data_IF_786709966809
#
_entry.id   IF_786709966809
#
_cell.length_a   1.000
_cell.length_b   1.000
_cell.length_c   1.000
_cell.angle_alpha   90.00
_cell.angle_beta   90.00
_cell.angle_gamma   90.00
#
_symmetry.space_group_name_H-M   'P 1'
#
loop_
_entity.id
_entity.type
_entity.pdbx_description
1 polymer ?
#
# COMPACT_ATOMS: atom_id res chain seq x y z
N UNK A 1 -41.05 -5.23 17.75
CA UNK A 1 -41.60 -6.33 17.03
C UNK A 1 -40.84 -7.27 16.86
N UNK A 2 -41.79 -8.88 16.82
CA UNK A 2 -41.00 -9.98 16.38
C UNK A 2 -40.45 -10.78 17.49
N UNK A 3 -39.83 -10.17 18.43
CA UNK A 3 -38.83 -10.54 19.56
C UNK A 3 -39.52 -10.80 21.17
N UNK A 4 -40.98 -10.59 21.67
CA UNK A 4 -41.31 -10.60 22.11
C UNK A 4 -41.32 -11.44 23.10
N UNK A 5 -41.40 -12.72 22.06
CA UNK A 5 -41.38 -14.38 22.63
C UNK A 5 -39.90 -14.95 22.50
N UNK A 6 -38.83 -14.15 22.49
CA UNK A 6 -37.74 -15.03 21.82
C UNK A 6 -36.71 -15.50 23.04
N UNK A 7 -36.49 -16.73 23.50
CA UNK A 7 -35.73 -17.14 24.48
C UNK A 7 -34.26 -16.45 24.18
N UNK A 8 -33.33 -16.07 25.24
CA UNK A 8 -32.46 -15.39 24.88
C UNK A 8 -31.25 -17.02 25.62
N UNK A 9 -30.84 -17.38 24.52
CA UNK A 9 -29.62 -18.46 24.39
C UNK A 9 -28.28 -18.22 24.51
N UNK A 10 -28.09 -16.93 25.07
CA UNK A 10 -27.06 -16.14 25.31
C UNK A 10 -26.91 -14.87 25.48
N UNK A 11 -26.33 -14.31 26.19
CA UNK A 11 -26.43 -12.57 26.63
C UNK A 11 -25.20 -12.21 25.38
N UNK A 12 -25.56 -10.57 24.54
CA UNK A 12 -24.99 -10.05 24.32
C UNK A 12 -23.61 -9.81 24.99
N UNK A 13 -22.55 -9.66 24.32
CA UNK A 13 -21.14 -8.87 24.94
C UNK A 13 -20.26 -7.94 24.32
N UNK A 14 -19.95 -7.17 25.44
CA UNK A 14 -19.51 -5.81 24.92
C UNK A 14 -17.65 -6.11 25.28
N UNK A 15 -16.50 -5.24 24.43
CA UNK A 15 -15.16 -5.64 24.69
C UNK A 15 -15.10 -3.97 25.12
N UNK A 16 -14.78 -3.46 26.01
CA UNK A 16 -14.39 -2.39 26.68
C UNK A 16 -12.63 -2.37 27.09
N UNK A 17 -12.10 -1.57 27.04
CA UNK A 17 -10.87 -1.33 27.50
C UNK A 17 -10.53 0.23 26.95
N UNK A 18 -9.20 0.36 28.24
CA UNK A 18 -8.81 2.15 28.64
C UNK A 18 -7.82 2.47 27.29
N UNK A 19 -8.51 3.74 26.53
CA UNK A 19 -7.86 4.38 25.67
C UNK A 19 -7.68 5.53 26.76
N UNK A 20 -6.29 6.29 25.69
CA UNK A 20 -6.07 7.72 25.71
C UNK A 20 -6.83 8.70 24.96
N UNK A 21 -7.31 10.22 25.25
CA UNK A 21 -7.43 11.02 24.07
C UNK A 21 -5.91 10.76 22.95
N UNK A 22 -6.19 10.46 22.08
CA UNK A 22 -4.89 10.35 21.10
C UNK A 22 -4.76 12.01 20.26
N UNK A 23 -5.73 12.72 20.69
CA UNK A 23 -4.80 14.25 20.48
C UNK A 23 -3.89 15.02 21.50
N UNK A 24 -3.77 14.08 22.80
CA UNK A 24 -2.59 14.31 23.64
C UNK A 24 -1.33 13.77 22.64
N UNK A 25 -1.44 12.94 21.41
CA UNK A 25 -0.30 13.27 21.04
C UNK A 25 0.02 13.59 19.85
N UNK A 26 1.69 14.15 19.21
CA UNK A 26 2.38 14.73 18.57
C UNK A 26 1.70 13.16 16.98
N UNK A 27 2.19 14.04 15.76
CA UNK A 27 2.63 12.86 14.77
C UNK A 27 3.47 12.17 15.19
N UNK A 28 4.44 11.94 15.86
CA UNK A 28 5.64 11.12 15.73
C UNK A 28 4.79 10.26 17.15
N UNK A 29 3.85 10.21 17.55
CA UNK A 29 3.07 9.29 18.56
C UNK A 29 4.02 9.63 19.84
N UNK A 30 4.99 10.73 20.25
CA UNK A 30 5.05 11.28 21.22
C UNK A 30 4.19 12.19 22.27
N UNK A 31 3.98 12.07 23.08
CA UNK A 31 2.80 12.55 23.93
C UNK A 31 3.24 14.36 24.42
N UNK A 32 2.30 15.03 23.79
CA UNK A 32 2.82 16.48 24.26
C UNK A 32 3.18 17.45 25.16
N UNK A 33 2.88 16.71 26.43
CA UNK A 33 3.00 16.95 27.88
C UNK A 33 4.76 16.44 28.63
N UNK A 34 4.56 14.89 28.11
CA UNK A 34 5.89 14.16 28.29
C UNK A 34 6.92 13.74 27.39
N UNK A 35 8.02 14.85 27.73
CA UNK A 35 9.29 14.77 27.08
C UNK A 35 9.55 13.05 26.66
N UNK A 36 10.06 12.48 25.61
CA UNK A 36 10.54 10.99 25.43
C UNK A 36 9.15 9.83 26.00
N UNK A 37 7.84 10.39 26.22
CA UNK A 37 6.76 9.51 26.53
C UNK A 37 6.32 9.04 25.05
N UNK A 38 5.94 7.89 24.44
CA UNK A 38 5.40 7.71 23.03
C UNK A 38 4.66 6.36 23.46
N UNK A 39 2.88 6.96 23.02
CA UNK A 39 1.93 5.83 22.81
C UNK A 39 1.82 5.15 21.46
N UNK A 40 1.41 4.16 21.72
CA UNK A 40 1.29 3.28 20.49
C UNK A 40 -0.18 2.40 20.84
N UNK A 41 -0.86 1.35 19.84
CA UNK A 41 -1.54 0.64 19.96
C UNK A 41 -3.25 0.88 20.08
N UNK A 42 -3.60 -0.04 20.86
CA UNK A 42 -4.84 0.29 21.48
C UNK A 42 -5.47 1.17 22.26
N UNK A 43 -4.24 1.20 23.22
CA UNK A 43 -4.54 2.72 24.34
C UNK A 43 -4.22 3.74 23.34
N UNK A 44 -3.89 3.98 22.23
CA UNK A 44 -4.25 5.26 21.43
C UNK A 44 -5.57 5.22 20.71
N UNK A 45 -6.59 4.83 20.77
CA UNK A 45 -7.72 4.44 20.74
C UNK A 45 -8.09 3.45 19.15
N UNK A 46 -6.96 3.08 18.67
CA UNK A 46 -7.14 2.01 17.67
C UNK A 46 -7.71 0.07 17.94
N UNK A 47 -8.65 -0.19 17.31
CA UNK A 47 -8.87 -1.42 17.84
C UNK A 47 -8.39 -2.81 16.65
N UNK A 48 -7.59 -2.58 16.17
CA UNK A 48 -7.15 -3.53 14.79
C UNK A 48 -5.25 -3.91 15.57
N UNK A 49 -5.18 -5.50 14.72
CA UNK A 49 -4.02 -5.68 15.07
C UNK A 49 -3.05 -4.75 14.22
N UNK A 50 -3.54 -4.54 13.16
CA UNK A 50 -2.45 -3.88 11.92
C UNK A 50 -2.00 -2.64 12.45
N UNK A 51 -3.56 -1.60 12.81
CA UNK A 51 -3.05 -0.24 13.41
C UNK A 51 -1.99 -0.33 14.81
N UNK A 52 -2.04 -1.36 15.24
CA UNK A 52 -1.40 -1.50 16.64
C UNK A 52 -0.32 -1.89 16.25
N UNK A 53 0.07 -2.41 15.13
CA UNK A 53 1.73 -2.80 15.12
C UNK A 53 2.24 -1.53 14.32
N UNK A 54 1.31 -0.67 13.24
CA UNK A 54 2.00 0.37 12.72
C UNK A 54 2.15 1.55 13.33
N UNK A 55 1.61 1.25 14.86
CA UNK A 55 1.85 3.07 15.61
C UNK A 55 3.10 2.29 16.50
N UNK A 56 3.00 0.87 16.54
CA UNK A 56 4.72 0.49 17.41
C UNK A 56 5.58 0.61 16.61
N UNK A 57 5.82 0.34 15.16
CA UNK A 57 6.89 0.78 14.71
C UNK A 57 7.05 2.01 14.44
N UNK A 58 6.18 3.35 14.47
CA UNK A 58 6.26 4.80 14.25
C UNK A 58 7.01 4.90 15.67
N UNK A 59 6.02 4.44 16.83
CA UNK A 59 6.89 5.38 17.85
C UNK A 59 8.27 4.58 18.30
N UNK A 60 8.48 3.23 17.95
CA UNK A 60 9.68 2.55 18.25
C UNK A 60 10.66 3.32 17.60
N UNK A 61 10.33 3.60 15.99
CA UNK A 61 11.46 4.42 15.18
C UNK A 61 12.11 5.91 15.95
N UNK A 62 10.23 6.33 16.43
CA UNK A 62 11.11 7.80 16.99
C UNK A 62 11.55 8.07 18.40
N UNK A 63 11.39 6.83 19.06
CA UNK A 63 11.91 6.62 20.17
C UNK A 63 13.45 6.90 19.82
N UNK A 64 13.61 5.94 19.70
CA UNK A 64 15.20 5.33 18.87
C UNK A 64 16.03 6.78 18.07
N UNK A 65 15.03 7.46 17.68
CA UNK A 65 15.37 8.57 16.57
C UNK A 65 15.49 9.80 17.63
N UNK A 66 15.25 9.93 18.68
CA UNK A 66 14.59 10.80 19.59
C UNK A 66 16.22 10.62 21.00
N UNK A 67 16.56 9.45 21.44
CA UNK A 67 17.70 8.92 21.85
C UNK A 67 19.22 8.87 21.24
N UNK A 68 19.30 9.36 19.68
CA UNK A 68 20.06 9.29 18.38
C UNK A 68 19.89 11.41 18.36
N UNK A 69 19.18 12.08 19.25
CA UNK A 69 18.91 13.50 18.66
C UNK A 69 18.41 13.57 17.21
N UNK A 70 18.05 13.20 16.37
CA UNK A 70 17.41 12.70 15.24
C UNK A 70 15.92 13.82 15.19
N UNK A 71 15.80 14.57 13.88
CA UNK A 71 14.75 14.26 13.75
C UNK A 71 13.64 13.26 13.50
N UNK A 72 12.43 13.68 14.29
CA UNK A 72 10.91 12.46 14.26
C UNK A 72 11.09 12.15 12.45
N UNK A 73 10.43 11.02 12.62
CA UNK A 73 9.92 10.10 11.29
C UNK A 73 8.40 11.02 11.39
N UNK A 74 7.89 11.35 10.70
CA UNK A 74 6.18 11.54 10.07
C UNK A 74 6.13 11.39 8.88
N UNK A 75 4.94 10.46 8.55
CA UNK A 75 4.70 10.03 7.80
C UNK A 75 3.36 10.66 7.51
N UNK A 76 3.23 11.15 5.59
CA UNK A 76 2.07 12.40 5.53
C UNK A 76 0.81 11.25 5.19
N UNK A 77 -0.11 11.68 4.73
CA UNK A 77 -1.12 10.86 4.17
C UNK A 77 -0.85 10.42 2.76
N UNK A 78 -0.56 11.58 2.22
CA UNK A 78 -0.37 11.02 1.08
C UNK A 78 1.22 9.98 0.65
N UNK A 79 1.63 9.57 1.50
CA UNK A 79 2.76 8.89 1.60
C UNK A 79 2.46 7.22 1.87
N UNK A 80 1.56 7.26 2.97
CA UNK A 80 0.97 5.63 3.10
C UNK A 80 -0.32 5.99 4.33
N UNK A 81 -0.81 4.62 4.46
CA UNK A 81 -1.96 3.91 4.96
C UNK A 81 -1.35 4.61 6.58
N UNK A 82 -0.53 4.22 7.17
CA UNK A 82 0.35 4.72 8.47
C UNK A 82 0.02 6.70 8.94
N UNK A 83 0.37 6.93 7.87
CA UNK A 83 0.57 8.58 7.62
C UNK A 83 -1.34 8.78 8.20
N UNK A 84 -1.77 8.14 7.33
CA UNK A 84 -3.14 8.41 7.30
C UNK A 84 -3.82 8.28 8.54
N UNK A 85 -3.34 7.08 8.68
CA UNK A 85 -3.57 6.54 10.63
C UNK A 85 -3.56 7.29 12.04
N UNK A 86 -2.17 7.87 11.50
CA UNK A 86 -1.84 8.63 12.36
C UNK A 86 -2.16 10.02 12.98
N UNK A 87 -2.35 10.66 11.26
CA UNK A 87 -3.05 11.90 11.23
C UNK A 87 -4.45 12.01 11.68
N UNK A 88 -5.13 11.04 11.24
CA UNK A 88 -6.60 10.64 11.43
C UNK A 88 -6.43 10.45 13.65
N UNK A 89 -5.95 10.25 14.13
CA UNK A 89 -5.90 10.14 15.17
C UNK A 89 -5.66 10.84 16.15
N UNK A 90 -4.04 11.48 15.64
CA UNK A 90 -3.77 12.97 16.64
C UNK A 90 -4.60 14.38 15.84
N UNK A 91 -5.00 14.44 15.07
CA UNK A 91 -6.04 15.69 14.45
C UNK A 91 -7.32 15.60 14.95
N UNK A 92 -8.02 14.60 14.51
CA UNK A 92 -9.66 14.08 14.36
C UNK A 92 -10.00 13.39 16.19
N UNK A 93 -8.86 12.76 16.66
CA UNK A 93 -9.62 12.19 17.63
C UNK A 93 -9.91 11.18 17.31
N UNK A 94 -10.66 9.98 18.40
CA UNK A 94 -11.62 9.14 18.03
C UNK A 94 -12.99 8.73 19.06
N UNK A 95 -14.29 8.79 18.74
CA UNK A 95 -14.92 8.61 19.88
C UNK A 95 -15.39 7.73 19.96
N UNK A 96 -14.59 6.34 18.30
CA UNK A 96 -15.50 5.04 18.64
C UNK A 96 -13.82 4.80 18.60
N UNK A 97 -13.75 3.08 18.19
CA UNK A 97 -12.53 2.36 18.35
C UNK A 97 -11.92 2.76 16.62
N UNK A 98 -10.71 2.91 16.45
CA UNK A 98 -10.45 3.56 15.22
C UNK A 98 -9.95 2.41 14.26
N UNK A 99 -10.48 2.21 12.96
CA UNK A 99 -10.25 1.46 11.99
C UNK A 99 -10.13 1.75 11.02
N UNK A 100 -8.80 1.32 10.59
CA UNK A 100 -7.96 1.58 9.14
C UNK A 100 -9.29 1.17 8.27
N UNK A 101 -9.51 1.74 7.44
CA UNK A 101 -10.44 1.41 6.04
C UNK A 101 -9.67 2.59 4.70
N UNK A 102 -9.78 2.36 3.52
CA UNK A 102 -9.42 2.68 2.30
C UNK A 102 -10.23 3.75 2.18
N UNK A 103 -11.11 3.44 2.38
CA UNK A 103 -12.57 5.04 2.29
C UNK A 103 -11.87 6.41 2.98
N UNK A 104 -10.86 6.27 4.35
CA UNK A 104 -10.54 7.11 4.89
C UNK A 104 -9.09 7.94 4.30
N UNK A 105 -8.73 7.66 3.18
CA UNK A 105 -7.23 8.05 2.67
C UNK A 105 -7.47 8.94 1.13
N UNK A 106 -7.71 9.80 1.07
CA UNK A 106 -7.86 10.87 -0.33
C UNK A 106 -7.33 10.27 -1.45
N UNK A 107 -5.53 9.50 -0.85
CA UNK A 107 -4.86 8.55 -1.90
C UNK A 107 -5.29 7.14 -2.10
N UNK A 108 -6.17 7.06 -1.87
CA UNK A 108 -6.47 5.59 -2.05
C UNK A 108 -6.09 4.87 -2.48
N UNK A 109 -6.02 5.76 -4.69
CA UNK A 109 -5.77 5.54 -6.01
C UNK A 109 -4.05 5.32 -5.86
N UNK A 110 -3.40 6.26 -5.27
CA UNK A 110 -2.07 6.09 -5.12
C UNK A 110 -1.50 5.19 -4.07
N UNK A 111 -2.11 4.62 -2.79
CA UNK A 111 -1.83 4.24 -1.79
C UNK A 111 -2.12 2.38 -2.22
N UNK A 112 -1.78 1.72 -3.17
CA UNK A 112 -1.69 0.42 -3.22
C UNK A 112 -0.90 -0.39 -2.49
N UNK A 113 -1.22 -1.54 -2.45
CA UNK A 113 -0.47 -2.63 -2.17
C UNK A 113 0.48 -2.87 -2.70
N UNK A 114 0.61 -2.86 -4.21
CA UNK A 114 1.73 -3.36 -4.95
C UNK A 114 2.91 -2.37 -5.34
N UNK A 115 2.55 -1.04 -5.00
CA UNK A 115 3.59 0.06 -5.17
C UNK A 115 4.47 0.63 -3.94
N UNK A 116 3.98 0.28 -2.34
CA UNK A 116 4.15 0.45 -1.47
C UNK A 116 5.69 0.53 -0.81
N UNK A 117 6.49 -0.81 -1.72
CA UNK A 117 7.81 -0.85 -1.97
C UNK A 117 8.79 0.28 -2.09
N UNK A 118 8.17 1.06 -3.33
CA UNK A 118 8.39 2.14 -3.86
C UNK A 118 8.65 3.70 -3.03
N UNK A 119 7.43 3.49 -2.22
CA UNK A 119 7.33 4.86 -1.29
C UNK A 119 8.01 4.47 -0.42
N UNK A 120 8.07 3.52 0.35
CA UNK A 120 8.46 3.04 1.64
C UNK A 120 9.79 2.36 1.97
N UNK A 121 10.12 2.01 1.07
CA UNK A 121 11.48 0.99 0.93
C UNK A 121 12.93 2.32 1.09
N UNK A 122 12.77 2.86 0.66
CA UNK A 122 13.81 4.27 0.50
C UNK A 122 13.89 4.42 2.21
N UNK A 123 12.84 5.01 2.61
CA UNK A 123 12.49 5.36 3.61
C UNK A 123 13.13 4.70 4.87
N UNK A 124 12.69 3.35 5.01
CA UNK A 124 13.10 2.21 5.65
C UNK A 124 15.02 2.05 5.52
N UNK A 125 15.37 2.44 4.30
CA UNK A 125 16.86 1.96 4.22
C UNK A 125 17.26 3.32 5.07
N UNK A 126 17.00 4.42 4.49
CA UNK A 126 17.46 5.69 5.38
C UNK A 126 17.62 5.81 7.10
N UNK A 127 16.53 4.84 7.37
CA UNK A 127 16.34 4.56 8.39
C UNK A 127 17.25 3.71 9.49
N UNK A 128 17.72 3.01 8.52
CA UNK A 128 18.94 1.88 8.81
C UNK A 128 17.78 0.33 8.99
N UNK A 129 16.71 0.34 8.39
CA UNK A 129 15.66 -0.93 9.03
C UNK A 129 16.00 -1.62 7.88
N UNK A 130 16.50 -1.35 7.06
CA UNK A 130 16.76 -2.51 5.92
C UNK A 130 18.21 -2.72 5.03
N UNK A 131 18.48 -3.81 5.13
CA UNK A 131 19.68 -4.05 4.71
C UNK A 131 20.60 -3.43 3.21
N UNK A 132 21.70 -3.45 3.09
CA UNK A 132 21.93 -2.83 1.88
C UNK A 132 21.95 -3.85 0.71
N UNK A 133 21.94 -4.82 0.68
CA UNK A 133 21.36 -5.84 0.01
C UNK A 133 20.64 -6.09 -0.55
N UNK A 134 19.26 -5.73 0.86
CA UNK A 134 17.83 -5.83 0.57
C UNK A 134 17.68 -4.48 -0.32
N UNK A 135 17.77 -3.14 -0.20
CA UNK A 135 17.99 -2.13 -0.95
C UNK A 135 18.20 -2.42 -2.32
N UNK A 136 19.59 -2.55 -2.28
CA UNK A 136 20.37 -3.07 -4.05
C UNK A 136 19.23 -3.86 -4.87
N UNK A 137 18.61 -5.44 -3.78
CA UNK A 137 17.73 -5.72 -4.65
C UNK A 137 16.64 -4.96 -5.49
N UNK A 138 16.26 -3.96 -4.30
CA UNK A 138 14.89 -3.30 -4.48
C UNK A 138 15.26 -2.41 -5.53
N UNK A 139 16.48 -1.90 -5.74
CA UNK A 139 17.03 -0.90 -6.73
C UNK A 139 17.22 -1.79 -8.32
N UNK A 140 17.64 -2.79 -8.15
CA UNK A 140 17.54 -3.51 -9.45
C UNK A 140 15.73 -3.71 -10.14
N UNK A 141 15.33 -4.31 -9.02
CA UNK A 141 14.01 -4.09 -9.62
C UNK A 141 12.93 -2.99 -10.46
N UNK A 142 13.58 -1.80 -9.42
CA UNK A 142 13.12 -0.36 -10.47
C UNK A 142 13.68 -0.54 -11.78
N UNK A 143 14.84 -0.29 -11.49
CA UNK A 143 16.05 -0.37 -12.97
C UNK A 143 15.02 -1.28 -14.22
N UNK A 144 14.70 -2.67 -13.94
CA UNK A 144 14.29 -3.41 -14.36
C UNK A 144 12.60 -3.69 -14.79
N UNK A 145 11.97 -2.74 -13.93
CA UNK A 145 10.43 -1.97 -14.40
C UNK A 145 10.46 -0.95 -15.33
N UNK A 146 11.45 0.08 -15.15
CA UNK A 146 11.51 1.52 -16.27
C UNK A 146 12.23 0.73 -17.38
N UNK A 147 12.62 -0.14 -17.73
CA UNK A 147 13.39 -0.75 -18.63
C UNK A 147 12.39 -1.46 -19.35
N UNK A 148 11.65 -2.27 -18.81
CA UNK A 148 10.42 -3.09 -19.43
C UNK A 148 9.40 -1.92 -19.79
N UNK A 149 9.26 -0.78 -19.30
CA UNK A 149 8.13 0.34 -19.77
C UNK A 149 8.55 0.93 -20.79
N UNK A 150 10.19 1.05 -21.06
CA UNK A 150 10.71 1.90 -22.33
C UNK A 150 10.48 0.64 -23.35
N UNK A 151 10.82 -0.56 -23.33
CA UNK A 151 10.62 -2.10 -24.06
C UNK A 151 9.16 -2.28 -24.79
N UNK A 152 8.18 -1.43 -23.84
CA UNK A 152 6.89 -1.29 -24.02
C UNK A 152 6.06 -0.91 -24.92
N UNK A 153 7.16 0.67 -24.90
CA UNK A 153 6.62 1.12 -25.42
C UNK A 153 7.43 1.59 -26.82
N UNK A 154 8.44 0.80 -27.21
CA UNK A 154 9.09 0.94 -28.31
C UNK A 154 8.82 -0.67 -29.13
N UNK A 155 7.76 -1.66 -28.35
CA UNK A 155 7.58 -3.48 -29.08
C UNK A 155 6.72 -2.74 -30.34
N UNK A 156 6.58 -3.36 -31.16
CA UNK A 156 5.10 -3.33 -31.68
C UNK A 156 4.54 -4.68 -31.90
N UNK A 157 3.39 -4.93 -31.33
CA UNK A 157 2.79 -6.42 -31.50
C UNK A 157 2.17 -5.95 -33.20
N UNK A 158 2.15 -7.21 -33.69
CA UNK A 158 1.55 -6.98 -35.22
C UNK A 158 0.25 -8.36 -35.11
N UNK A 159 -0.79 -7.25 -35.66
CA UNK A 159 -2.05 -8.24 -35.83
C UNK A 159 -1.53 -9.51 -36.61
N UNK A 160 -2.69 -10.62 -36.05
CA UNK A 160 -2.30 -11.90 -36.58
C UNK A 160 -3.93 -12.74 -36.68
N UNK A 161 -4.34 -13.37 -36.87
CA UNK A 161 -5.92 -14.10 -36.71
C UNK A 161 -5.97 -14.77 -35.09
N UNK A 162 -4.76 -14.83 -34.90
CA UNK A 162 -4.57 -15.82 -33.24
C UNK A 162 -4.83 -14.97 -32.32
N UNK A 163 -4.22 -13.67 -32.26
CA UNK A 163 -4.43 -12.59 -31.25
C UNK A 163 -5.73 -11.95 -31.16
N UNK A 164 -6.39 -11.76 -32.36
CA UNK A 164 -7.61 -11.27 -33.23
C UNK A 164 -8.60 -12.04 -32.31
N UNK A 165 -8.45 -13.18 -32.78
CA UNK A 165 -9.38 -13.92 -31.93
C UNK A 165 -9.47 -13.93 -30.53
N UNK A 166 -8.21 -14.11 -29.83
CA UNK A 166 -8.39 -13.61 -28.33
C UNK A 166 -9.24 -12.76 -27.99
N UNK A 167 -8.99 -11.81 -28.33
CA UNK A 167 -8.87 -10.14 -28.77
C UNK A 167 -10.36 -9.86 -28.30
N UNK A 168 -10.85 -10.56 -29.28
CA UNK A 168 -12.79 -10.67 -29.37
C UNK A 168 -12.98 -11.52 -28.67
N UNK A 169 -12.73 -12.30 -28.38
CA UNK A 169 -13.41 -14.02 -26.72
C UNK A 169 -13.21 -13.10 -25.90
N UNK A 170 -12.25 -12.27 -25.25
CA UNK A 170 -12.15 -11.12 -24.30
C UNK A 170 -13.15 -9.59 -24.39
N UNK A 171 -13.96 -9.49 -25.38
CA UNK A 171 -14.83 -8.40 -25.59
C UNK A 171 -14.19 -7.25 -25.72
N UNK A 172 -12.82 -7.23 -26.41
CA UNK A 172 -12.45 -6.10 -26.61
C UNK A 172 -11.84 -6.28 -28.56
N UNK A 173 -11.49 -4.48 -28.85
CA UNK A 173 -11.55 -4.36 -30.23
C UNK A 173 -10.40 -5.21 -31.25
N UNK A 174 -10.77 -5.77 -31.91
CA UNK A 174 -9.30 -6.29 -32.94
C UNK A 174 -7.92 -5.41 -33.37
N UNK A 175 -7.09 -5.84 -33.32
CA UNK A 175 -6.20 -4.82 -34.11
C UNK A 175 -6.01 -5.06 -35.35
N UNK A 176 -6.31 -3.95 -36.39
CA UNK A 176 -5.86 -4.13 -38.18
C UNK A 176 -4.39 -4.03 -38.64
N UNK A 177 -3.22 -3.91 -37.85
CA UNK A 177 -2.15 -3.64 -38.19
C UNK A 177 -1.04 -4.06 -36.86
N UNK A 178 0.27 -2.86 -36.86
CA UNK A 178 1.25 -3.13 -35.75
C UNK A 178 0.42 -1.73 -34.80
N UNK A 179 0.58 -2.53 -33.34
CA UNK A 179 0.34 -1.43 -31.98
C UNK A 179 1.43 -1.87 -31.53
N UNK A 180 1.59 -0.46 -30.55
CA UNK A 180 2.54 -0.35 -29.45
C UNK A 180 2.13 -1.51 -28.27
N UNK A 181 3.30 -2.16 -27.61
CA UNK A 181 2.74 -3.31 -26.54
C UNK A 181 2.42 -2.42 -25.30
N UNK A 182 2.32 -1.54 -24.89
CA UNK A 182 1.79 0.07 -23.99
C UNK A 182 0.84 -0.27 -24.39
N UNK A 183 0.23 -0.30 -24.89
CA UNK A 183 -0.80 0.72 -25.79
C UNK A 183 -1.94 -1.03 -25.54
N UNK A 184 -1.74 -2.24 -26.23
CA UNK A 184 -2.39 -2.86 -25.40
C UNK A 184 -2.52 -3.17 -24.10
N UNK A 185 -1.71 -3.35 -23.35
CA UNK A 185 -1.12 -3.39 -22.16
C UNK A 185 -2.42 -2.17 -21.27
N UNK A 186 -2.65 -1.24 -21.64
CA UNK A 186 -3.97 -0.10 -20.78
C UNK A 186 -5.03 -0.68 -21.51
N UNK A 187 -5.45 -1.96 -22.50
CA UNK A 187 -6.84 -2.79 -22.08
C UNK A 187 -6.79 -3.78 -20.95
N UNK A 188 -8.05 -3.15 -20.19
CA UNK A 188 -7.99 -4.24 -19.13
C UNK A 188 -8.55 -5.91 -19.31
N UNK A 189 -8.39 -5.93 -20.72
CA UNK A 189 -8.87 -7.64 -21.33
C UNK A 189 -7.61 -8.01 -21.68
N UNK A 190 -6.40 -7.05 -21.79
CA UNK A 190 -5.18 -7.76 -22.79
C UNK A 190 -3.84 -7.47 -21.01
N UNK A 191 -3.39 -8.44 -20.94
CA UNK A 191 -2.16 -8.91 -19.88
C UNK A 191 -1.20 -9.26 -20.30
N UNK A 192 0.03 -8.67 -19.80
CA UNK A 192 1.53 -9.53 -20.36
C UNK A 192 1.69 -11.21 -20.61
N UNK A 193 0.63 -11.99 -19.90
CA UNK A 193 0.01 -13.14 -20.16
C UNK A 193 -0.03 -13.75 -21.78
N UNK A 194 -1.13 -12.99 -21.59
CA UNK A 194 -2.06 -13.38 -22.60
C UNK A 194 -1.15 -12.97 -24.21
N UNK A 195 -0.50 -12.06 -24.34
CA UNK A 195 0.48 -11.40 -25.13
C UNK A 195 1.50 -12.23 -24.99
N UNK A 196 2.49 -13.02 -24.32
CA UNK A 196 3.20 -13.68 -24.25
C UNK A 196 3.72 -14.37 -25.32
N UNK A 197 2.71 -14.92 -26.35
CA UNK A 197 2.59 -15.95 -27.27
C UNK A 197 3.37 -14.96 -28.78
N UNK A 198 2.81 -13.31 -28.29
CA UNK A 198 3.09 -12.24 -30.13
C UNK A 198 4.17 -11.48 -29.64
N UNK A 199 4.80 -11.47 -28.43
CA UNK A 199 6.01 -10.79 -28.00
C UNK A 199 7.45 -11.97 -28.02
N UNK A 200 8.35 -12.22 -28.98
CA UNK A 200 8.90 -13.14 -29.26
C UNK A 200 10.24 -12.29 -28.55
N UNK A 201 10.38 -10.86 -28.62
CA UNK A 201 11.61 -9.86 -27.68
C UNK A 201 11.11 -9.78 -26.50
N UNK A 202 10.29 -10.81 -25.55
CA UNK A 202 9.67 -10.67 -23.67
C UNK A 202 11.01 -10.88 -23.12
N UNK A 203 11.90 -10.57 -22.56
CA UNK A 203 12.51 -10.76 -21.49
C UNK A 203 12.22 -11.78 -20.70
N UNK A 204 13.15 -12.28 -19.71
CA UNK A 204 13.11 -13.60 -18.55
C UNK A 204 13.25 -12.52 -17.66
N UNK A 205 12.01 -11.08 -17.17
CA UNK A 205 12.16 -10.57 -16.13
C UNK A 205 11.25 -11.82 -14.85
N UNK A 206 11.71 -11.51 -13.29
CA UNK A 206 10.82 -11.70 -12.70
C UNK A 206 9.14 -11.34 -12.76
N UNK A 207 8.05 -12.23 -12.84
CA UNK A 207 6.49 -11.63 -12.74
C UNK A 207 6.35 -10.67 -11.73
N UNK A 208 6.74 -9.59 -10.76
CA UNK A 208 6.58 -8.79 -10.04
C UNK A 208 7.02 -8.02 -10.89
N UNK A 209 7.98 -7.94 -12.01
CA UNK A 209 8.24 -6.60 -12.75
C UNK A 209 6.86 -6.10 -13.85
N UNK A 210 6.52 -7.70 -14.18
CA UNK A 210 5.62 -7.10 -15.53
C UNK A 210 4.04 -6.82 -14.85
N UNK A 211 3.45 -7.50 -13.35
CA UNK A 211 2.69 -7.20 -12.71
C UNK A 211 2.98 -5.39 -12.42
N UNK A 212 4.20 -5.09 -12.37
CA UNK A 212 3.84 -3.72 -12.02
C UNK A 212 4.46 -2.69 -13.07
N UNK A 213 4.41 -2.88 -14.32
CA UNK A 213 4.03 -2.13 -15.51
C UNK A 213 2.55 -2.44 -16.24
N UNK A 214 2.07 -3.22 -16.02
CA UNK A 214 1.09 -3.47 -16.36
C UNK A 214 -0.20 -2.30 -15.72
#
# INVERSE_FOLDING_TARGET
PGLQHCEVMRTAYAIEYDCIDPLALKRSLEFNDFDGLFGAGQFNGSSGYEEAAAQGLIAGINAARKVQKKNALELDRASSYIGTLIDDLVTKGCSDPYRMMTSRSEYRLLLRQDNADRRLTPIGYELGLISQESYDAFCRKLELIEDEKRRAENTTIHACKELNDILVSRETSPIDGGIRLSELLRRPQADYKLLAPFDPTRPNYPKEVFEQVE
#
